data_IF_375620945583
#
_entry.id   IF_375620945583
#
_cell.length_a   1.000
_cell.length_b   1.000
_cell.length_c   1.000
_cell.angle_alpha   90.00
_cell.angle_beta   90.00
_cell.angle_gamma   90.00
#
_symmetry.space_group_name_H-M   'P 1'
#
loop_
_entity.id
_entity.type
_entity.pdbx_description
1 polymer ?
#
# COMPACT_ATOMS: atom_id res chain seq x y z
N UNK A 1 6.58 5.23 -9.80
CA UNK A 1 6.10 4.43 -10.59
C UNK A 1 5.12 3.92 -9.36
N UNK A 2 6.36 2.96 -8.88
CA UNK A 2 5.82 2.46 -7.33
C UNK A 2 4.31 2.72 -6.65
N UNK A 3 4.88 4.29 -6.93
CA UNK A 3 3.50 5.12 -6.04
C UNK A 3 2.10 4.89 -6.39
N UNK A 4 2.34 5.23 -7.83
CA UNK A 4 1.06 5.30 -8.29
C UNK A 4 0.38 4.03 -8.39
N UNK A 5 0.81 2.85 -8.78
CA UNK A 5 0.57 1.42 -8.44
C UNK A 5 -0.16 1.27 -6.76
N UNK A 6 0.60 1.74 -6.01
CA UNK A 6 0.70 1.58 -4.70
C UNK A 6 -0.75 2.00 -4.43
N UNK A 7 -0.90 3.17 -4.61
CA UNK A 7 -2.29 3.94 -4.70
C UNK A 7 -3.39 3.25 -5.50
N UNK A 8 -3.56 2.35 -6.41
CA UNK A 8 -4.35 1.84 -7.22
C UNK A 8 -4.83 0.73 -6.32
N UNK A 9 -3.33 -0.24 -5.61
CA UNK A 9 -3.77 -1.69 -5.03
C UNK A 9 -4.43 -0.77 -3.77
N UNK A 10 -3.99 -0.16 -2.68
CA UNK A 10 -4.56 0.09 -1.96
C UNK A 10 -5.86 0.25 -1.90
N UNK A 11 -6.17 1.01 -2.54
CA UNK A 11 -7.71 1.46 -2.82
C UNK A 11 -8.47 0.10 -2.90
N UNK A 12 -8.08 -1.02 -3.95
CA UNK A 12 -8.56 -1.65 -4.07
C UNK A 12 -8.89 -3.07 -3.10
N UNK A 13 -7.83 -2.95 -2.14
CA UNK A 13 -7.46 -3.42 -0.72
C UNK A 13 -8.66 -2.94 -0.02
N UNK A 14 -8.73 -1.49 0.20
CA UNK A 14 -9.94 -1.16 0.61
C UNK A 14 -11.58 -1.23 0.68
N UNK A 15 -11.31 -1.42 -0.71
CA UNK A 15 -12.61 -2.16 -0.93
C UNK A 15 -13.14 -3.26 -1.02
N UNK A 16 -12.07 -4.33 -0.81
CA UNK A 16 -12.19 -5.56 -0.24
C UNK A 16 -12.38 -6.96 -1.68
N UNK A 17 -11.45 -5.90 -2.99
CA UNK A 17 -11.29 -6.42 -3.88
C UNK A 17 -10.19 -7.27 -3.84
N UNK A 18 -9.33 -6.66 -3.37
CA UNK A 18 -8.20 -7.49 -3.23
C UNK A 18 -7.61 -7.63 -1.88
N UNK A 19 -6.26 -8.58 -1.67
CA UNK A 19 -5.57 -8.90 -0.60
C UNK A 19 -4.11 -7.97 -0.49
N UNK A 20 -3.32 -8.49 0.54
CA UNK A 20 -2.28 -8.19 0.24
C UNK A 20 -1.07 -9.19 -0.10
N UNK A 21 -1.68 -9.78 -0.29
CA UNK A 21 -0.99 -11.28 -0.97
C UNK A 21 -1.74 -11.51 -2.47
N UNK A 22 -2.28 -10.93 -2.97
CA UNK A 22 -2.95 -10.34 -4.31
C UNK A 22 -1.73 -9.74 -4.56
N UNK A 23 -1.13 -9.10 -4.33
CA UNK A 23 0.21 -8.04 -4.85
C UNK A 23 1.14 -7.85 -5.36
N UNK A 24 1.52 -7.77 -6.87
CA UNK A 24 2.08 -8.74 -7.57
C UNK A 24 3.72 -8.29 -6.76
N UNK A 25 4.91 -9.63 -6.90
CA UNK A 25 5.88 -9.35 -6.11
C UNK A 25 7.05 -8.67 -6.85
N UNK A 26 6.70 -7.24 -6.47
CA UNK A 26 7.36 -6.04 -7.38
C UNK A 26 8.09 -5.36 -6.11
N UNK A 27 9.23 -5.11 -6.08
CA UNK A 27 10.41 -4.09 -4.83
C UNK A 27 9.74 -3.13 -4.54
N UNK A 28 8.67 -3.00 -3.21
CA UNK A 28 8.77 -2.14 -2.79
C UNK A 28 7.31 -1.58 -3.08
N UNK A 29 7.02 -2.53 -4.12
CA UNK A 29 5.04 -1.80 -3.63
C UNK A 29 4.26 -2.87 -2.34
N UNK A 30 4.85 -3.64 -1.81
CA UNK A 30 4.10 -4.05 -0.39
C UNK A 30 4.02 -3.08 0.19
N UNK A 31 5.51 -2.57 0.34
CA UNK A 31 5.85 -1.88 1.72
C UNK A 31 4.78 -0.20 1.35
N UNK A 32 4.82 0.13 0.10
CA UNK A 32 4.35 1.31 -0.14
C UNK A 32 2.97 1.18 -0.07
N UNK A 33 2.42 -0.07 -0.55
CA UNK A 33 0.60 -0.26 -0.22
C UNK A 33 0.52 -0.15 1.26
N UNK A 34 1.48 -0.51 1.96
CA UNK A 34 1.08 -1.15 3.69
C UNK A 34 1.47 0.64 4.55
N UNK A 35 2.50 1.32 3.80
CA UNK A 35 2.29 2.37 4.18
C UNK A 35 1.03 3.31 4.14
N UNK A 36 0.55 3.29 2.82
CA UNK A 36 -0.67 3.84 2.53
C UNK A 36 -1.86 3.62 3.26
N UNK A 37 -2.29 2.16 3.69
CA UNK A 37 -2.74 1.41 4.49
C UNK A 37 -3.28 2.15 5.76
N UNK A 38 -1.65 2.08 6.16
CA UNK A 38 -1.37 1.89 7.27
C UNK A 38 -0.75 3.25 7.96
N UNK A 39 -1.25 4.64 7.59
CA UNK A 39 -0.33 5.93 7.64
C UNK A 39 0.29 6.33 9.17
N UNK A 40 -0.17 5.40 9.96
CA UNK A 40 0.34 5.34 11.77
C UNK A 40 1.41 5.17 11.55
N UNK A 41 1.77 4.11 10.76
CA UNK A 41 2.62 3.49 10.67
C UNK A 41 4.36 3.95 10.39
N UNK A 42 3.42 5.28 9.86
CA UNK A 42 4.74 5.98 8.87
C UNK A 42 4.66 7.58 9.96
N UNK A 43 4.03 7.67 10.44
CA UNK A 43 3.67 8.89 11.00
C UNK A 43 4.89 8.99 11.83
N UNK A 44 5.66 8.75 12.22
CA UNK A 44 6.02 8.83 13.41
C UNK A 44 6.70 10.13 13.37
N UNK A 45 6.78 10.56 11.69
CA UNK A 45 7.33 11.00 11.21
C UNK A 45 6.63 12.23 11.54
N UNK A 46 5.66 12.39 11.69
CA UNK A 46 5.21 13.88 11.78
C UNK A 46 4.87 13.86 12.76
N UNK A 47 4.96 13.64 13.01
CA UNK A 47 5.12 14.49 14.51
C UNK A 47 4.43 15.21 14.82
#
# INVERSE_FOLDING_TARGET
MVKVMARIYADLIRKGMKTIDDLPNIDGLREAVEAILNPEDVEGVNG
#
